data_IF_410139766406
#
_entry.id   IF_410139766406
#
_cell.length_a   1.000
_cell.length_b   1.000
_cell.length_c   1.000
_cell.angle_alpha   90.00
_cell.angle_beta   90.00
_cell.angle_gamma   90.00
#
_symmetry.space_group_name_H-M   'P 1'
#
loop_
_entity.id
_entity.type
_entity.pdbx_description
1 polymer ?
#
# COMPACT_ATOMS: atom_id res chain seq x y z
N UNK A 1 14.12 19.42 20.06
CA UNK A 1 12.94 18.80 19.39
C UNK A 1 13.04 19.91 17.90
N UNK A 2 12.73 18.74 17.04
CA UNK A 2 12.88 19.34 15.29
C UNK A 2 12.27 20.50 15.33
N UNK A 3 12.36 21.40 14.57
CA UNK A 3 11.95 22.39 13.89
C UNK A 3 10.72 21.61 12.72
N UNK A 4 9.99 21.91 13.42
CA UNK A 4 8.79 21.26 12.08
C UNK A 4 8.39 21.90 11.09
N UNK A 5 8.59 23.45 11.35
CA UNK A 5 8.25 24.03 10.04
C UNK A 5 9.08 23.67 9.00
N UNK A 6 10.13 23.63 9.16
CA UNK A 6 11.62 23.07 8.23
C UNK A 6 11.36 21.56 8.39
N UNK A 7 10.86 20.43 9.06
CA UNK A 7 10.65 19.41 8.43
C UNK A 7 9.97 19.16 7.52
N UNK A 8 8.66 19.41 7.75
CA UNK A 8 7.57 19.58 7.07
C UNK A 8 7.56 20.02 5.28
N UNK A 9 8.70 20.65 4.59
CA UNK A 9 9.04 21.40 3.72
C UNK A 9 10.30 20.78 3.05
N UNK A 10 10.65 19.39 3.59
CA UNK A 10 11.89 18.75 3.29
C UNK A 10 11.91 18.25 1.83
N UNK A 11 10.38 17.55 1.95
CA UNK A 11 10.00 16.50 0.73
C UNK A 11 9.30 17.70 -0.49
N UNK A 12 9.29 18.71 -0.38
CA UNK A 12 8.68 20.17 -1.40
C UNK A 12 7.28 19.32 -1.62
N UNK A 13 6.37 19.26 -0.38
CA UNK A 13 4.85 19.13 -0.96
C UNK A 13 4.32 20.37 -1.12
N UNK A 14 2.98 19.91 -1.83
CA UNK A 14 2.05 21.01 -2.62
C UNK A 14 1.01 20.98 -1.79
N UNK A 15 0.69 20.06 -0.87
CA UNK A 15 -0.26 19.42 0.14
C UNK A 15 -0.15 19.18 1.16
N UNK A 16 -0.69 19.65 2.36
CA UNK A 16 -0.45 19.07 4.19
C UNK A 16 -1.93 18.58 4.39
N UNK A 17 -1.77 17.44 4.58
CA UNK A 17 -3.42 16.72 4.69
C UNK A 17 -3.32 16.20 6.45
N UNK A 18 -2.01 16.03 7.30
CA UNK A 18 -2.16 16.34 8.35
C UNK A 18 -0.39 16.14 8.89
N UNK A 19 -0.59 16.71 10.04
CA UNK A 19 0.32 17.27 11.07
C UNK A 19 0.21 16.50 12.62
N UNK A 20 1.13 15.55 12.95
CA UNK A 20 0.98 14.77 14.70
C UNK A 20 0.90 16.15 15.49
N UNK A 21 0.21 15.90 16.40
CA UNK A 21 0.00 16.87 17.86
C UNK A 21 0.84 17.09 18.52
N UNK A 22 1.81 16.14 18.38
CA UNK A 22 3.26 16.12 19.44
C UNK A 22 4.78 15.67 18.31
N UNK A 23 5.56 16.23 19.20
CA UNK A 23 6.84 15.11 18.33
C UNK A 23 7.45 14.06 19.93
N UNK A 24 6.90 14.03 20.96
CA UNK A 24 7.44 12.96 21.45
C UNK A 24 6.09 12.04 21.96
N UNK A 25 5.17 11.59 21.37
CA UNK A 25 4.17 10.65 21.07
C UNK A 25 3.19 10.98 22.19
N UNK A 26 3.21 12.16 23.12
CA UNK A 26 2.18 12.18 24.10
C UNK A 26 0.65 12.24 23.13
N UNK A 27 0.33 12.82 22.28
CA UNK A 27 -1.18 12.80 21.20
C UNK A 27 -1.23 11.27 20.92
N UNK A 28 -0.70 10.11 20.52
CA UNK A 28 -0.82 8.98 20.06
C UNK A 28 -0.95 9.26 18.37
N UNK A 29 -0.70 10.35 17.89
CA UNK A 29 -0.69 10.02 16.35
C UNK A 29 0.39 10.35 15.71
N UNK A 30 1.83 10.09 15.84
CA UNK A 30 2.92 10.10 15.50
C UNK A 30 3.44 8.91 14.61
N UNK A 31 2.84 7.98 14.31
CA UNK A 31 2.57 7.12 13.37
C UNK A 31 1.58 7.06 12.33
N UNK A 32 1.56 7.71 10.90
CA UNK A 32 0.65 7.83 9.99
C UNK A 32 0.99 7.07 9.06
N UNK A 33 0.43 5.94 8.74
CA UNK A 33 1.10 4.86 7.31
C UNK A 33 -0.17 4.53 6.47
N UNK A 34 -0.09 3.47 5.28
CA UNK A 34 -1.20 3.52 4.64
C UNK A 34 -2.13 4.29 4.04
N UNK A 35 -1.47 5.17 3.44
CA UNK A 35 -2.64 6.57 3.04
C UNK A 35 -3.22 6.87 2.11
N UNK A 36 -4.34 6.53 2.16
CA UNK A 36 -5.42 6.33 1.03
C UNK A 36 -6.15 7.16 0.72
N UNK A 37 -5.86 8.10 -0.20
CA UNK A 37 -7.15 9.52 -0.45
C UNK A 37 -7.56 8.81 -1.89
N UNK A 38 -8.74 8.80 -2.24
CA UNK A 38 -10.01 8.75 -2.87
C UNK A 38 -11.05 9.69 -3.31
N UNK A 39 -11.84 9.48 -4.99
CA UNK A 39 -12.48 10.05 -4.44
C UNK A 39 -14.28 10.13 -3.76
N UNK A 40 -14.78 10.63 -3.25
CA UNK A 40 -15.91 11.05 -2.79
C UNK A 40 -17.42 10.84 -3.40
N UNK A 41 -18.55 10.12 -3.32
CA UNK A 41 -19.67 10.61 -3.70
C UNK A 41 -19.93 11.63 -3.79
N UNK A 42 -20.04 12.69 -3.33
CA UNK A 42 -19.89 13.81 -3.18
C UNK A 42 -19.61 14.82 -3.66
N UNK A 43 -18.58 14.48 -4.42
CA UNK A 43 -17.06 14.71 -5.11
C UNK A 43 -16.19 15.33 -4.41
N UNK A 44 -16.07 15.31 -3.27
CA UNK A 44 -15.20 15.48 -2.57
C UNK A 44 -14.08 14.81 -2.39
N UNK A 45 -12.59 15.28 -2.17
CA UNK A 45 -11.65 14.25 -1.90
C UNK A 45 -11.95 13.42 -0.77
N UNK A 46 -11.73 12.45 -0.66
CA UNK A 46 -11.70 11.61 1.28
C UNK A 46 -10.26 11.05 1.52
N UNK A 47 -9.99 10.51 2.73
CA UNK A 47 -8.82 9.93 2.94
C UNK A 47 -9.13 8.96 4.23
N UNK A 48 -8.40 7.71 4.12
CA UNK A 48 -8.29 6.97 5.20
C UNK A 48 -6.94 6.42 5.49
N UNK A 49 -6.39 6.35 6.52
CA UNK A 49 -5.01 6.01 6.90
C UNK A 49 -5.02 5.23 8.58
N UNK A 50 -4.06 4.37 8.64
CA UNK A 50 -3.37 3.87 9.96
C UNK A 50 -2.92 4.82 10.81
N UNK A 51 -3.36 4.92 11.85
CA UNK A 51 -2.49 6.02 12.59
C UNK A 51 -2.61 5.18 14.43
N UNK A 52 -0.71 5.96 14.98
CA UNK A 52 -0.70 5.28 16.19
C UNK A 52 0.00 6.31 16.66
N UNK A 53 0.50 5.84 17.66
CA UNK A 53 1.71 6.39 18.14
C UNK A 53 3.22 5.88 17.30
N UNK A 54 3.51 4.71 17.08
CA UNK A 54 4.36 4.14 16.21
C UNK A 54 3.98 2.69 15.53
N UNK A 55 3.98 2.62 14.10
CA UNK A 55 3.55 1.51 13.58
C UNK A 55 3.85 0.37 14.23
N UNK A 56 2.64 -0.39 14.08
CA UNK A 56 2.36 -1.73 15.38
C UNK A 56 2.30 -1.68 16.39
N UNK A 57 2.03 -0.52 17.03
CA UNK A 57 1.60 -0.71 18.74
C UNK A 57 0.36 -0.68 18.69
N UNK A 58 -0.26 -1.49 20.04
CA UNK A 58 -1.30 -1.37 20.19
C UNK A 58 -2.34 -0.59 20.26
N UNK A 59 -2.36 0.97 19.82
CA UNK A 59 -2.70 1.95 19.65
C UNK A 59 -3.29 2.36 18.71
N UNK A 60 -2.85 1.41 17.31
CA UNK A 60 -3.24 1.29 16.13
C UNK A 60 -5.05 1.68 15.54
N UNK A 61 -5.44 2.51 14.84
CA UNK A 61 -6.66 3.02 14.59
C UNK A 61 -7.01 3.61 13.47
N UNK A 62 -8.07 3.22 12.63
CA UNK A 62 -7.93 3.73 11.08
C UNK A 62 -9.08 4.87 11.74
N UNK A 63 -8.53 5.72 10.80
CA UNK A 63 -8.92 7.28 10.42
C UNK A 63 -9.62 7.71 9.13
N UNK A 64 -10.45 8.91 9.50
CA UNK A 64 -11.18 9.26 8.45
C UNK A 64 -10.85 10.97 8.22
N UNK A 65 -10.81 11.82 7.13
CA UNK A 65 -11.17 13.21 6.50
C UNK A 65 -11.71 13.33 5.31
N UNK A 66 -12.23 14.38 4.98
CA UNK A 66 -12.40 14.68 3.94
C UNK A 66 -12.02 16.44 3.54
N UNK A 67 -12.02 16.87 1.83
CA UNK A 67 -11.59 17.81 1.99
C UNK A 67 -12.89 18.25 0.59
N UNK A 68 -13.57 19.75 0.77
CA UNK A 68 -14.28 19.96 -0.34
C UNK A 68 -14.06 21.16 -1.37
N UNK A 69 -12.14 21.16 -0.78
CA UNK A 69 -11.47 21.98 -2.02
C UNK A 69 -10.49 21.71 -2.55
N UNK A 70 -10.46 20.26 -2.95
CA UNK A 70 -9.31 19.40 -3.85
C UNK A 70 -7.50 19.45 -3.17
N UNK A 71 -8.48 19.14 -1.66
CA UNK A 71 -6.85 18.75 -0.68
C UNK A 71 -6.34 20.02 -0.05
N UNK A 72 -6.96 21.20 -0.34
CA UNK A 72 -5.84 21.69 0.34
C UNK A 72 -6.54 22.37 1.86
N UNK A 73 -7.30 22.04 2.38
CA UNK A 73 -7.91 22.16 3.67
C UNK A 73 -8.20 20.67 4.11
N UNK A 74 -8.42 20.13 5.31
CA UNK A 74 -9.09 19.13 5.74
C UNK A 74 -9.86 18.97 6.87
N UNK A 75 -10.96 18.43 7.12
CA UNK A 75 -11.62 18.12 8.43
C UNK A 75 -10.82 17.80 9.65
N UNK A 76 -11.17 17.64 10.21
CA UNK A 76 -10.19 16.93 11.48
C UNK A 76 -10.30 15.61 11.67
N UNK A 77 -8.86 14.84 11.60
CA UNK A 77 -9.70 13.35 11.32
C UNK A 77 -11.11 12.36 12.82
N UNK A 78 -11.27 12.01 12.17
CA UNK A 78 -12.26 10.98 13.01
C UNK A 78 -11.79 9.55 13.05
N UNK A 79 -11.85 8.93 14.68
CA UNK A 79 -11.56 7.80 14.27
C UNK A 79 -12.48 6.97 14.02
N UNK A 80 -12.48 5.69 12.93
CA UNK A 80 -13.65 4.72 12.65
C UNK A 80 -13.50 3.35 13.39
N UNK A 81 -12.42 2.68 13.98
CA UNK A 81 -12.51 1.71 14.34
C UNK A 81 -10.87 2.22 14.88
N UNK A 82 -10.50 1.40 15.80
CA UNK A 82 -9.25 1.41 17.01
C UNK A 82 -9.60 0.44 18.37
N UNK A 83 -8.79 0.40 19.19
CA UNK A 83 -8.42 0.05 20.24
C UNK A 83 -9.41 0.30 21.39
N UNK A 84 -10.43 0.00 22.39
CA UNK A 84 -11.45 0.23 22.99
C UNK A 84 -10.98 -0.69 24.23
N UNK A 85 -12.07 -0.83 25.50
CA UNK A 85 -12.31 -1.08 26.36
C UNK A 85 -12.23 -3.03 26.42
N UNK A 86 -12.85 -2.65 25.04
CA UNK A 86 -13.73 -4.28 24.30
C UNK A 86 -13.39 -4.72 23.18
N UNK A 87 -12.29 -3.59 22.26
CA UNK A 87 -11.67 -3.51 21.30
C UNK A 87 -10.45 -3.89 20.81
N UNK A 88 -9.34 -4.45 20.78
CA UNK A 88 -7.76 -4.21 20.41
C UNK A 88 -7.68 -3.31 18.59
N UNK A 89 -6.48 -3.52 18.79
CA UNK A 89 -6.16 -2.73 17.22
C UNK A 89 -6.35 -2.95 16.20
N UNK A 90 -6.97 -1.78 14.99
CA UNK A 90 -7.39 -1.79 13.89
C UNK A 90 -6.57 -1.40 13.08
N UNK A 91 -6.15 -2.39 11.85
CA UNK A 91 -4.92 -1.58 10.87
C UNK A 91 -5.44 -1.87 9.27
N UNK A 92 -4.48 -1.10 8.81
CA UNK A 92 -4.54 -1.52 7.16
C UNK A 92 -5.67 -0.71 6.62
N UNK A 93 -6.62 0.15 6.91
CA UNK A 93 -7.87 0.67 6.65
C UNK A 93 -7.88 0.80 4.94
N UNK A 94 -8.83 0.20 3.81
CA UNK A 94 -8.77 0.56 2.97
C UNK A 94 -10.05 1.09 2.37
N UNK A 95 -10.51 1.73 1.56
CA UNK A 95 -11.92 2.18 1.20
C UNK A 95 -12.07 1.50 -0.36
N UNK A 96 -13.40 1.32 -0.57
CA UNK A 96 -14.24 0.89 -1.26
C UNK A 96 -15.81 1.81 -1.75
N UNK A 97 -16.11 2.16 -2.86
CA UNK A 97 -17.16 2.92 -3.05
C UNK A 97 -18.40 2.58 -4.11
N UNK A 98 -19.17 2.07 -3.89
CA UNK A 98 -20.12 1.76 -4.51
C UNK A 98 -20.34 2.71 -5.81
N UNK A 99 -21.45 2.17 -6.81
CA UNK A 99 -21.84 3.38 -7.77
C UNK A 99 -23.08 4.27 -7.22
N UNK A 100 -23.61 4.11 -6.03
CA UNK A 100 -24.48 4.52 -5.73
C UNK A 100 -24.36 6.15 -4.57
N UNK A 101 -23.14 5.27 -4.20
CA UNK A 101 -21.92 6.31 -3.30
C UNK A 101 -21.92 5.75 -2.06
N UNK A 102 -22.55 4.48 -1.46
CA UNK A 102 -21.56 4.11 -0.29
C UNK A 102 -20.51 3.89 -0.35
N UNK A 103 -19.60 4.24 0.85
CA UNK A 103 -18.45 4.00 1.25
C UNK A 103 -18.27 3.38 2.28
N UNK A 104 -17.29 2.17 2.38
CA UNK A 104 -17.19 1.08 2.45
C UNK A 104 -15.55 0.99 3.21
N UNK A 105 -15.33 0.92 4.74
CA UNK A 105 -13.78 1.40 4.83
C UNK A 105 -14.11 -0.43 5.84
N UNK A 106 -12.77 -1.25 5.00
CA UNK A 106 -12.85 -2.33 5.29
C UNK A 106 -10.94 -2.50 6.03
N UNK A 107 -10.71 -2.92 7.03
CA UNK A 107 -9.19 -3.29 7.45
C UNK A 107 -9.30 -4.81 8.49
N UNK A 108 -7.75 -5.10 8.94
CA UNK A 108 -7.95 -5.85 9.87
C UNK A 108 -8.25 -5.51 11.55
N UNK A 109 -8.94 -6.39 11.49
CA UNK A 109 -9.26 -6.39 13.18
C UNK A 109 -8.60 -7.13 14.40
N UNK A 110 -7.74 -7.23 15.29
CA UNK A 110 -7.20 -8.02 16.08
C UNK A 110 -8.39 -8.50 16.69
N UNK A 111 -8.13 -9.40 17.17
CA UNK A 111 -8.74 -10.37 18.39
C UNK A 111 -8.70 -10.72 19.49
N UNK A 112 -7.34 -10.02 19.87
CA UNK A 112 -6.65 -10.57 20.92
C UNK A 112 -5.93 -11.92 20.91
N UNK A 113 -5.88 -12.71 19.83
CA UNK A 113 -5.25 -13.68 19.18
C UNK A 113 -4.27 -13.20 18.28
N UNK A 114 -3.05 -13.81 18.39
CA UNK A 114 -1.71 -13.55 17.17
C UNK A 114 -1.35 -14.31 16.99
N UNK A 115 -0.88 -14.63 15.87
CA UNK A 115 -0.11 -15.48 14.55
C UNK A 115 1.33 -15.38 14.58
N UNK A 116 1.68 -13.99 13.76
CA UNK A 116 3.50 -13.34 13.47
C UNK A 116 2.97 -11.97 14.42
N UNK A 117 2.81 -11.22 13.74
CA UNK A 117 2.83 -9.94 13.58
C UNK A 117 1.19 -9.25 13.86
N UNK A 118 1.33 -8.58 15.47
CA UNK A 118 -0.26 -7.91 15.95
C UNK A 118 -0.70 -7.49 14.93
N UNK A 119 -0.72 -6.39 14.15
CA UNK A 119 -0.88 -5.21 13.25
C UNK A 119 -1.01 -5.97 12.00
N UNK A 120 -0.86 -7.53 12.11
CA UNK A 120 -0.97 -8.13 10.39
C UNK A 120 -1.92 -9.04 10.42
N UNK A 121 -2.08 -9.89 12.00
CA UNK A 121 -2.70 -11.05 12.45
C UNK A 121 -4.48 -10.28 12.95
N UNK A 122 -5.31 -10.60 12.16
CA UNK A 122 -6.66 -10.07 12.40
C UNK A 122 -7.99 -10.53 11.59
N UNK A 123 -9.07 -10.67 11.69
CA UNK A 123 -9.92 -10.70 10.98
C UNK A 123 -10.45 -9.79 9.89
N UNK A 124 -11.15 -9.88 8.79
CA UNK A 124 -11.26 -8.34 8.18
C UNK A 124 -13.15 -8.21 8.64
N UNK A 125 -13.02 -6.83 8.92
CA UNK A 125 -13.99 -6.00 9.31
C UNK A 125 -14.28 -4.87 9.32
N UNK A 126 -15.39 -3.94 9.22
CA UNK A 126 -15.34 -2.62 8.33
C UNK A 126 -16.79 -2.44 8.40
N UNK A 127 -16.43 -1.00 8.45
CA UNK A 127 -17.96 -0.70 8.42
C UNK A 127 -18.09 0.78 6.98
N UNK A 128 -19.61 1.22 6.99
CA UNK A 128 -19.97 2.02 5.77
C UNK A 128 -20.60 2.98 6.27
N UNK A 129 -21.14 3.77 5.10
CA UNK A 129 -21.17 5.45 5.20
C UNK A 129 -22.45 5.50 4.35
N UNK A 130 -23.44 5.84 4.46
CA UNK A 130 -24.51 6.50 3.47
C UNK A 130 -24.93 7.45 2.85
N UNK A 131 -23.78 8.35 3.88
CA UNK A 131 -24.10 10.45 3.84
C UNK A 131 -22.83 10.79 3.96
N UNK A 132 -21.59 10.76 3.02
CA UNK A 132 -20.76 11.07 2.38
C UNK A 132 -19.97 10.76 3.29
N UNK A 133 -19.83 9.69 4.49
CA UNK A 133 -18.91 10.19 5.41
C UNK A 133 -18.85 10.95 6.65
N UNK A 134 -20.55 11.39 7.00
CA UNK A 134 -20.93 11.89 8.05
C UNK A 134 -21.37 11.32 9.21
N UNK A 135 -21.77 10.23 8.74
CA UNK A 135 -22.29 8.93 9.71
C UNK A 135 -21.41 7.94 9.19
N UNK A 136 -21.62 6.79 9.95
CA UNK A 136 -20.88 5.44 10.09
C UNK A 136 -21.49 4.19 10.92
N UNK A 137 -21.99 2.59 10.28
CA UNK A 137 -22.24 2.07 10.43
C UNK A 137 -21.54 1.42 11.82
N UNK A 138 -22.47 0.51 12.34
CA UNK A 138 -21.71 -0.51 13.42
C UNK A 138 -20.32 -1.37 12.76
N UNK A 139 -19.06 -1.54 13.35
CA UNK A 139 -18.53 -2.65 12.93
C UNK A 139 -19.30 -3.95 12.25
N UNK A 140 -18.54 -4.44 11.72
CA UNK A 140 -19.38 -5.74 11.02
C UNK A 140 -18.11 -6.53 10.60
N UNK A 141 -18.15 -7.72 10.22
CA UNK A 141 -17.21 -9.08 10.03
C UNK A 141 -17.45 -9.12 8.79
N UNK A 142 -16.14 -9.75 7.89
CA UNK A 142 -16.44 -10.39 6.76
C UNK A 142 -15.58 -11.26 6.47
N UNK A 143 -16.57 -12.39 6.79
CA UNK A 143 -15.42 -14.20 6.94
C UNK A 143 -14.65 -14.16 5.58
N UNK A 144 -13.34 -14.47 6.13
CA UNK A 144 -12.25 -14.77 5.20
C UNK A 144 -11.91 -16.03 4.85
N UNK A 145 -11.73 -16.48 3.60
CA UNK A 145 -11.51 -17.64 3.52
C UNK A 145 -10.09 -17.96 3.86
N UNK A 146 -10.03 -19.19 4.54
CA UNK A 146 -8.97 -20.02 5.77
C UNK A 146 -8.28 -20.22 4.08
N UNK A 147 -6.71 -20.12 4.05
CA UNK A 147 -5.95 -20.75 3.53
C UNK A 147 -4.79 -22.02 3.98
N UNK A 148 -3.94 -23.14 3.19
CA UNK A 148 -3.21 -24.11 4.01
C UNK A 148 -1.84 -23.03 4.41
N UNK A 149 -2.29 -21.89 4.49
CA UNK A 149 -1.01 -20.86 4.80
C UNK A 149 -1.30 -20.80 6.34
N UNK A 150 -2.21 -20.72 6.64
CA UNK A 150 -2.99 -20.33 7.64
C UNK A 150 -2.41 -20.69 8.93
N UNK A 151 -2.58 -20.44 10.14
CA UNK A 151 -2.23 -20.83 11.28
C UNK A 151 -2.87 -22.73 11.54
N UNK A 152 -2.55 -23.78 11.83
CA UNK A 152 -3.00 -25.23 12.23
C UNK A 152 -4.24 -25.26 12.96
N UNK A 153 -4.05 -24.05 14.21
CA UNK A 153 -5.13 -23.93 14.88
C UNK A 153 -6.47 -22.78 14.23
N UNK A 154 -7.66 -23.47 14.23
CA UNK A 154 -8.53 -22.10 13.38
C UNK A 154 -8.93 -21.11 14.20
N UNK A 155 -8.59 -21.39 15.28
CA UNK A 155 -8.73 -20.08 16.15
C UNK A 155 -7.72 -18.80 16.23
N UNK A 156 -6.93 -19.15 15.42
CA UNK A 156 -5.71 -18.00 15.34
C UNK A 156 -6.13 -17.57 13.62
N UNK A 157 -6.35 -15.86 13.89
CA UNK A 157 -6.84 -15.16 12.29
C UNK A 157 -5.87 -15.56 11.34
N UNK A 158 -6.26 -15.04 10.28
CA UNK A 158 -5.05 -14.98 9.09
C UNK A 158 -4.69 -13.79 9.35
N UNK A 159 -2.90 -13.63 8.58
CA UNK A 159 -2.10 -12.74 8.78
C UNK A 159 -1.78 -12.39 6.87
N UNK A 160 -2.48 -11.04 6.97
CA UNK A 160 -3.03 -10.23 6.17
C UNK A 160 -2.76 -8.82 5.91
N UNK A 161 -2.52 -8.45 4.47
CA UNK A 161 -2.71 -7.01 4.33
C UNK A 161 -2.62 -6.33 3.21
N UNK A 162 -3.84 -5.59 2.58
CA UNK A 162 -3.79 -5.07 1.61
C UNK A 162 -3.66 -3.56 1.35
N UNK A 163 -2.04 -3.26 1.37
CA UNK A 163 -1.42 -2.27 1.32
C UNK A 163 -1.65 -0.70 0.41
N UNK A 164 -2.59 -1.09 -0.77
CA UNK A 164 -2.95 -0.51 -1.92
C UNK A 164 -3.80 -0.82 -2.03
N UNK A 165 -5.17 1.02 -2.07
CA UNK A 165 -6.29 1.36 -2.49
C UNK A 165 -6.88 -0.17 -3.48
N UNK A 166 -7.75 -0.53 -3.80
CA UNK A 166 -8.71 -1.44 -4.35
C UNK A 166 -8.86 -0.94 -5.40
N UNK A 167 -8.91 -1.03 -6.84
CA UNK A 167 -9.35 -0.57 -7.92
C UNK A 167 -10.34 -1.28 -8.64
N UNK A 168 -11.04 -0.68 -9.60
CA UNK A 168 -12.09 -1.27 -10.72
C UNK A 168 -11.27 -1.90 -11.65
N UNK A 169 -10.47 -3.24 -11.76
CA UNK A 169 -9.49 -3.70 -12.49
C UNK A 169 -10.18 -4.82 -13.09
N UNK A 170 -11.38 -5.69 -12.09
CA UNK A 170 -11.31 -6.71 -12.99
C UNK A 170 -13.03 -7.09 -13.29
N UNK A 171 -13.58 -7.11 -14.68
CA UNK A 171 -14.80 -6.98 -14.90
C UNK A 171 -15.86 -5.67 -14.41
N UNK A 172 -15.11 -4.21 -14.12
CA UNK A 172 -15.95 -3.57 -13.49
C UNK A 172 -15.91 -3.56 -11.73
N UNK A 173 -15.39 -4.49 -11.52
CA UNK A 173 -15.46 -4.99 -9.65
C UNK A 173 -14.04 -4.06 -9.36
N UNK A 174 -14.09 -4.43 -8.17
CA UNK A 174 -12.84 -3.62 -7.36
C UNK A 174 -11.81 -5.24 -7.25
N UNK A 175 -10.57 -5.17 -7.51
CA UNK A 175 -9.76 -5.97 -7.35
C UNK A 175 -8.63 -5.78 -6.50
N UNK A 176 -8.26 -6.30 -5.40
CA UNK A 176 -7.15 -5.99 -4.77
C UNK A 176 -6.28 -7.44 -4.47
N UNK A 177 -5.34 -6.58 -4.64
CA UNK A 177 -3.66 -7.90 -4.24
C UNK A 177 -3.43 -8.05 -2.61
N UNK A 178 -3.15 -9.06 -2.37
CA UNK A 178 -2.71 -8.70 -0.35
C UNK A 178 -1.70 -9.62 -0.19
N UNK A 179 -0.34 -9.13 0.39
CA UNK A 179 0.31 -10.18 1.35
C UNK A 179 -0.40 -11.00 2.26
N UNK A 180 -0.15 -12.36 2.36
CA UNK A 180 -0.26 -13.43 3.03
C UNK A 180 0.76 -13.68 3.78
N UNK A 181 1.16 -12.94 5.01
CA UNK A 181 2.54 -14.10 6.09
C UNK A 181 1.88 -15.22 6.62
N UNK A 182 2.84 -16.24 6.28
CA UNK A 182 2.77 -17.56 6.41
C UNK A 182 2.94 -18.08 7.72
N UNK A 183 1.95 -18.72 8.22
CA UNK A 183 2.01 -18.94 9.74
C UNK A 183 3.27 -19.54 9.98
N UNK A 184 3.89 -18.95 10.99
CA UNK A 184 5.27 -19.59 12.26
C UNK A 184 4.49 -21.28 11.94
N UNK A 185 3.78 -22.14 11.86
CA UNK A 185 2.89 -23.32 12.44
C UNK A 185 3.72 -24.56 11.14
N UNK A 186 3.34 -23.48 10.03
CA UNK A 186 3.75 -24.13 8.68
C UNK A 186 4.38 -23.56 7.94
N UNK A 187 5.10 -22.07 7.85
CA UNK A 187 6.06 -21.71 7.66
C UNK A 187 7.48 -22.36 7.51
N UNK A 188 8.27 -22.42 6.27
CA UNK A 188 9.99 -22.52 6.32
C UNK A 188 10.77 -21.66 7.85
N UNK A 189 11.37 -22.25 8.16
CA UNK A 189 12.32 -21.35 9.01
C UNK A 189 12.87 -19.87 8.36
N UNK A 190 13.24 -18.88 8.57
CA UNK A 190 13.60 -17.68 8.10
C UNK A 190 15.57 -18.00 8.12
N UNK A 191 15.40 -17.36 7.27
CA UNK A 191 17.04 -17.73 6.96
C UNK A 191 17.83 -16.93 8.32
N UNK A 192 17.16 -15.37 8.41
CA UNK A 192 17.60 -14.63 8.59
C UNK A 192 16.67 -13.90 10.01
N UNK A 193 17.27 -13.24 10.96
CA UNK A 193 16.52 -12.75 12.04
C UNK A 193 15.70 -11.06 11.64
N UNK A 194 14.93 -11.16 10.72
CA UNK A 194 14.25 -9.95 10.15
C UNK A 194 12.95 -9.95 9.53
N UNK A 195 12.45 -9.18 9.92
CA UNK A 195 11.10 -9.33 9.29
C UNK A 195 10.89 -9.32 7.68
N UNK A 196 11.85 -8.82 6.94
CA UNK A 196 11.67 -9.32 5.40
C UNK A 196 11.62 -10.34 5.08
N UNK A 197 12.94 -11.76 5.85
CA UNK A 197 12.99 -12.98 5.86
C UNK A 197 11.64 -13.73 6.20
N UNK A 198 10.42 -13.37 6.86
CA UNK A 198 9.56 -13.55 7.40
C UNK A 198 8.62 -14.24 6.01
N UNK A 199 8.14 -15.68 5.46
CA UNK A 199 7.87 -16.38 4.71
C UNK A 199 6.30 -15.46 4.23
N UNK A 200 5.86 -15.17 3.17
CA UNK A 200 4.83 -14.73 2.56
C UNK A 200 4.72 -14.15 0.80
N UNK A 201 3.69 -14.87 0.77
CA UNK A 201 3.05 -14.96 -0.58
C UNK A 201 1.54 -13.79 -0.45
N UNK A 202 1.77 -13.82 -1.98
CA UNK A 202 0.75 -12.89 -2.95
C UNK A 202 0.00 -13.30 -3.33
N UNK A 203 -1.51 -13.18 -2.83
CA UNK A 203 -3.32 -13.88 -3.45
C UNK A 203 -3.73 -12.79 -3.73
N UNK A 204 -4.69 -12.72 -4.10
CA UNK A 204 -6.06 -12.00 -4.71
C UNK A 204 -7.53 -11.76 -4.12
N UNK A 205 -7.83 -10.91 -4.11
CA UNK A 205 -9.50 -10.71 -3.57
C UNK A 205 -9.93 -9.65 -4.64
N UNK A 206 -11.33 -10.18 -5.22
CA UNK A 206 -12.54 -9.30 -5.73
C UNK A 206 -13.45 -9.24 -5.40
N UNK A 207 -13.90 -8.34 -5.15
CA UNK A 207 -15.51 -7.94 -4.70
C UNK A 207 -16.55 -7.79 -5.40
N UNK A 208 -17.32 -8.90 -4.87
CA UNK A 208 -18.26 -9.07 -6.33
C UNK A 208 -19.48 -8.66 -6.52
N UNK A 209 -20.20 -7.46 -4.95
CA UNK A 209 -21.46 -7.03 -5.02
C UNK A 209 -21.71 -5.71 -4.72
N UNK A 210 -20.26 -5.00 -4.27
CA UNK A 210 -20.03 -3.44 -3.58
C UNK A 210 -21.43 -2.93 -4.21
N UNK A 211 -21.38 -2.85 -5.61
CA UNK A 211 -22.70 -1.84 -6.11
C UNK A 211 -23.89 -1.89 -5.97
N UNK A 212 -24.43 -3.02 -4.97
CA UNK A 212 -25.53 -3.67 -4.70
C UNK A 212 -25.98 -3.03 -2.84
N UNK A 213 -25.09 -2.66 -2.78
CA UNK A 213 -24.72 -1.79 -1.44
C UNK A 213 -25.25 -2.32 -0.36
N UNK A 214 -24.56 -4.20 0.05
CA UNK A 214 -24.93 -4.89 1.01
C UNK A 214 -24.59 -4.62 2.12
N UNK A 215 -25.21 -4.92 3.26
CA UNK A 215 -24.27 -4.73 4.81
C UNK A 215 -22.75 -5.23 4.91
N UNK A 216 -21.79 -4.55 5.49
CA UNK A 216 -20.93 -4.93 5.43
C UNK A 216 -20.10 -6.32 5.50
N UNK A 217 -21.30 -7.05 6.23
CA UNK A 217 -21.05 -8.26 6.36
C UNK A 217 -21.54 -9.51 5.59
N UNK A 218 -22.18 -9.20 4.73
CA UNK A 218 -22.99 -9.59 3.10
C UNK A 218 -21.64 -9.22 1.66
N UNK A 219 -20.74 -8.68 2.31
CA UNK A 219 -20.14 -8.31 0.90
C UNK A 219 -19.10 -9.70 0.36
N UNK A 220 -19.30 -10.45 -0.61
CA UNK A 220 -19.13 -11.32 -1.18
C UNK A 220 -17.41 -10.63 -1.82
N UNK A 221 -16.87 -12.23 -1.87
CA UNK A 221 -15.52 -11.83 -2.50
C UNK A 221 -14.88 -13.48 -2.97
N UNK A 222 -14.82 -13.02 -3.91
CA UNK A 222 -13.68 -14.18 -5.06
C UNK A 222 -12.48 -14.19 -4.22
N UNK A 223 -11.62 -15.09 -4.39
CA UNK A 223 -10.36 -15.49 -3.96
C UNK A 223 -9.70 -15.91 -5.28
N UNK A 224 -7.99 -14.96 -5.43
CA UNK A 224 -7.50 -15.92 -6.79
C UNK A 224 -5.92 -16.10 -6.51
N UNK A 225 -5.46 -16.77 -7.23
CA UNK A 225 -3.86 -16.84 -6.75
C UNK A 225 -4.06 -17.73 -5.24
N UNK A 226 -4.59 -18.54 -5.27
CA UNK A 226 -4.76 -19.41 -3.34
C UNK A 226 -4.15 -20.19 -2.93
N UNK A 227 -3.43 -20.47 -2.18
CA UNK A 227 -2.88 -21.51 -1.62
C UNK A 227 -1.32 -21.97 -2.63
N UNK A 228 -1.13 -23.02 -3.39
CA UNK A 228 -0.61 -23.95 -4.19
C UNK A 228 -0.04 -22.50 -5.25
N UNK A 229 -1.62 -22.04 -5.75
CA UNK A 229 -1.08 -20.74 -7.01
C UNK A 229 -0.40 -19.51 -6.69
N UNK A 230 -0.42 -19.36 -5.19
CA UNK A 230 0.16 -17.37 -4.62
C UNK A 230 1.59 -17.80 -5.39
N UNK A 231 1.31 -16.29 -5.92
CA UNK A 231 2.69 -15.78 -6.33
C UNK A 231 3.46 -15.81 -4.58
N UNK A 232 4.83 -15.85 -5.62
CA UNK A 232 5.86 -15.90 -4.65
C UNK A 232 7.37 -16.06 -5.50
N UNK A 233 8.53 -15.41 -4.87
CA UNK A 233 9.69 -15.63 -4.99
C UNK A 233 10.52 -15.64 -3.84
N UNK A 234 11.49 -16.43 -4.00
CA UNK A 234 12.52 -17.37 -2.80
C UNK A 234 13.06 -15.87 -2.12
N UNK A 235 13.61 -16.41 -0.80
CA UNK A 235 14.52 -15.07 -0.58
C UNK A 235 16.02 -15.36 -0.85
N UNK A 236 16.96 -14.27 -0.81
CA UNK A 236 18.34 -13.96 -1.16
C UNK A 236 18.98 -15.45 -0.94
N UNK A 237 19.12 -16.62 -1.93
CA UNK A 237 20.22 -17.79 -1.48
C UNK A 237 19.82 -18.69 -0.42
N UNK A 238 17.66 -18.17 -0.37
CA UNK A 238 16.96 -19.79 0.21
C UNK A 238 15.99 -19.38 -1.07
N UNK A 239 15.96 -20.21 -1.86
CA UNK A 239 14.65 -20.42 -2.99
C UNK A 239 13.91 -20.74 -2.24
N UNK A 240 13.52 -21.66 -1.34
CA UNK A 240 12.55 -22.38 -0.33
C UNK A 240 11.73 -21.27 0.38
N UNK A 241 12.28 -20.39 0.67
CA UNK A 241 11.98 -19.10 1.59
C UNK A 241 10.66 -18.21 0.77
N UNK A 242 9.55 -18.10 0.70
CA UNK A 242 8.70 -17.02 -0.21
C UNK A 242 8.62 -15.65 0.33
N UNK A 243 9.29 -14.74 -0.48
CA UNK A 243 8.89 -13.51 0.23
C UNK A 243 8.42 -12.49 -0.86
N UNK A 244 7.67 -12.83 -1.06
CA UNK A 244 7.04 -11.52 -2.36
C UNK A 244 5.61 -10.70 -1.08
N UNK A 245 5.54 -10.06 -1.75
CA UNK A 245 5.01 -8.51 -0.80
C UNK A 245 4.33 -7.87 -2.09
N UNK A 246 3.60 -7.30 -0.81
CA UNK A 246 2.33 -5.59 -1.20
C UNK A 246 2.34 -5.89 -2.78
N UNK A 247 1.72 -6.42 -3.61
CA UNK A 247 1.20 -5.51 -5.05
C UNK A 247 1.00 -4.68 -4.90
N UNK A 248 1.09 -3.90 -6.08
CA UNK A 248 0.58 -2.69 -6.96
C UNK A 248 0.37 -2.94 -8.18
N UNK A 249 -1.41 -2.86 -8.57
CA UNK A 249 -1.96 -3.07 -9.87
C UNK A 249 -2.54 -2.09 -10.67
N UNK A 250 -2.06 -2.12 -12.39
CA UNK A 250 -2.97 -1.23 -13.03
C UNK A 250 -3.40 -1.56 -13.88
N UNK A 251 -4.39 -1.86 -14.84
CA UNK A 251 -4.69 -1.60 -16.20
C UNK A 251 -3.67 -1.79 -17.22
N UNK A 252 -3.82 -2.49 -18.30
CA UNK A 252 -2.69 -2.09 -19.69
C UNK A 252 -3.77 -2.08 -20.79
N UNK A 253 -3.59 -1.28 -21.28
CA UNK A 253 -4.23 -0.68 -22.77
C UNK A 253 -4.68 -2.27 -23.45
N UNK A 254 -4.70 -3.00 -23.73
CA UNK A 254 -5.09 -4.18 -24.26
C UNK A 254 -6.12 -5.04 -23.59
N UNK A 255 -6.50 -4.37 -22.01
CA UNK A 255 -7.43 -5.73 -21.28
C UNK A 255 -6.47 -6.24 -20.28
N UNK A 256 -5.26 -6.75 -20.80
CA UNK A 256 -4.50 -6.87 -19.20
C UNK A 256 -3.68 -6.04 -17.78
N UNK A 257 -4.00 -6.87 -17.19
CA UNK A 257 -3.73 -6.37 -15.89
C UNK A 257 -2.17 -6.34 -15.27
N UNK A 258 -1.36 -5.74 -15.10
CA UNK A 258 -0.27 -5.11 -14.35
C UNK A 258 0.28 -5.44 -13.13
N UNK A 259 0.75 -5.97 -12.28
CA UNK A 259 1.04 -5.49 -11.31
C UNK A 259 3.01 -5.65 -10.89
N UNK A 260 3.41 -5.26 -9.68
CA UNK A 260 4.42 -4.92 -9.19
C UNK A 260 4.43 -5.31 -7.77
N UNK A 261 5.26 -5.80 -7.36
CA UNK A 261 5.28 -6.21 -6.06
C UNK A 261 6.95 -5.76 -5.53
N UNK A 262 7.31 -5.55 -3.38
CA UNK A 262 8.03 -5.39 -3.38
C UNK A 262 8.90 -7.12 -2.85
N UNK A 263 10.17 -7.01 -2.75
CA UNK A 263 10.71 -8.33 -2.30
C UNK A 263 12.57 -7.84 -1.41
N UNK A 264 12.71 -8.73 -0.82
CA UNK A 264 14.23 -8.38 -0.11
C UNK A 264 15.09 -8.68 -0.97
N UNK A 265 14.79 -8.87 -2.67
CA UNK A 265 16.07 -9.53 -3.40
C UNK A 265 16.97 -8.30 -4.20
N UNK A 266 16.43 -7.19 -3.91
CA UNK A 266 17.19 -5.89 -4.09
C UNK A 266 16.85 -5.72 -5.86
N UNK A 267 15.47 -5.91 -5.73
CA UNK A 267 14.58 -5.23 -7.38
C UNK A 267 13.33 -5.59 -7.13
N UNK A 268 12.30 -4.68 -7.66
CA UNK A 268 10.80 -5.00 -7.41
C UNK A 268 11.05 -6.32 -8.66
N UNK A 269 9.49 -6.53 -8.56
CA UNK A 269 9.22 -7.88 -9.49
C UNK A 269 8.11 -7.51 -10.04
N UNK A 270 7.46 -7.96 -10.87
CA UNK A 270 6.26 -8.16 -11.49
C UNK A 270 5.50 -9.33 -12.18
N UNK A 271 4.60 -9.26 -12.33
CA UNK A 271 3.83 -10.15 -12.98
C UNK A 271 2.46 -9.49 -13.93
N UNK A 272 2.07 -10.90 -14.57
CA UNK A 272 0.91 -10.23 -15.61
C UNK A 272 -0.48 -11.07 -15.76
N UNK A 273 -1.73 -10.36 -15.53
CA UNK A 273 -2.89 -11.02 -15.83
C UNK A 273 -3.79 -10.77 -17.10
N UNK A 274 -4.11 -12.09 -17.45
CA UNK A 274 -4.96 -11.88 -18.91
C UNK A 274 -6.67 -11.97 -18.71
N UNK A 275 -6.98 -12.53 -17.97
CA UNK A 275 -8.25 -13.17 -17.54
C UNK A 275 -8.80 -12.40 -16.33
N UNK A 276 -8.90 -11.26 -16.67
CA UNK A 276 -8.98 -9.90 -14.89
C UNK A 276 -9.02 -10.61 -13.62
N UNK A 277 -7.12 -11.20 -13.79
CA UNK A 277 -6.92 -11.30 -12.46
C UNK A 277 -6.87 -12.51 -11.78
N UNK A 278 -7.67 -13.30 -12.62
CA UNK A 278 -7.63 -14.35 -11.88
C UNK A 278 -6.40 -15.60 -12.18
N UNK A 279 -5.92 -15.27 -12.99
CA UNK A 279 -4.74 -15.66 -12.85
C UNK A 279 -3.59 -15.19 -13.20
N UNK A 280 -2.17 -15.19 -12.80
CA UNK A 280 -0.94 -14.39 -12.99
C UNK A 280 0.41 -15.35 -13.93
N UNK A 281 1.01 -14.70 -14.35
CA UNK A 281 2.14 -15.17 -14.80
C UNK A 281 2.65 -15.15 -13.68
N UNK A 282 4.73 -16.09 -13.73
CA UNK A 282 5.12 -16.12 -12.58
C UNK A 282 6.03 -15.19 -12.54
N UNK A 283 6.51 -14.57 -10.93
CA UNK A 283 6.51 -13.57 -10.82
C UNK A 283 8.27 -13.04 -11.58
N UNK A 284 8.26 -11.92 -12.27
CA UNK A 284 9.70 -11.41 -12.92
C UNK A 284 10.36 -10.25 -12.33
N UNK A 285 11.73 -10.62 -12.28
CA UNK A 285 12.43 -9.02 -11.77
C UNK A 285 11.92 -7.99 -12.88
N UNK A 286 11.56 -6.85 -12.24
CA UNK A 286 11.30 -5.80 -13.05
C UNK A 286 12.79 -5.21 -13.71
N UNK A 287 13.12 -4.79 -14.85
CA UNK A 287 13.67 -4.25 -15.51
C UNK A 287 13.14 -2.81 -16.44
N UNK A 288 14.44 -2.11 -16.56
CA UNK A 288 13.88 -0.68 -17.02
C UNK A 288 13.13 -1.04 -18.61
N UNK A 289 13.27 -1.61 -19.38
CA UNK A 289 12.51 -2.66 -20.91
C UNK A 289 13.16 -3.95 -20.97
N UNK A 290 12.78 -4.46 -22.08
CA UNK A 290 12.96 -6.29 -22.11
C UNK A 290 14.61 -6.14 -22.69
N UNK A 291 15.32 -6.84 -22.20
CA UNK A 291 16.88 -7.58 -22.18
C UNK A 291 17.56 -5.82 -21.69
N UNK A 292 17.05 -5.02 -21.08
CA UNK A 292 17.39 -3.91 -20.20
C UNK A 292 18.23 -3.86 -18.89
N UNK A 293 18.48 -3.14 -18.02
CA UNK A 293 19.13 -3.02 -16.88
C UNK A 293 17.73 -3.30 -15.81
N UNK A 294 18.33 -4.47 -14.82
CA UNK A 294 17.10 -4.87 -13.98
C UNK A 294 17.15 -3.31 -13.21
N UNK A 295 15.54 -3.28 -12.42
CA UNK A 295 15.89 -1.64 -11.75
C UNK A 295 16.34 -2.38 -9.99
N UNK A 296 17.02 -1.20 -9.30
CA UNK A 296 17.03 -1.62 -8.47
C UNK A 296 16.17 -1.24 -7.37
N UNK A 297 15.70 -1.96 -6.25
CA UNK A 297 14.56 -1.64 -5.08
C UNK A 297 14.94 -2.49 -4.18
N UNK A 298 14.82 -1.71 -2.46
CA UNK A 298 15.24 -2.51 -1.98
C UNK A 298 13.48 -3.18 -1.06
N UNK A 299 13.65 -3.66 0.00
CA UNK A 299 12.19 -4.65 -0.04
C UNK A 299 11.20 -3.16 0.41
N UNK A 300 10.63 -2.19 -0.45
CA UNK A 300 9.85 -0.98 0.12
C UNK A 300 8.71 -1.64 -1.31
N UNK A 301 7.26 -1.12 -0.51
CA UNK A 301 6.20 -0.57 -1.45
C UNK A 301 6.74 -0.30 -3.01
N UNK A 302 6.54 -1.11 -3.96
CA UNK A 302 6.63 -0.58 -5.37
C UNK A 302 5.13 0.32 -5.78
N UNK A 303 4.89 1.11 -5.79
CA UNK A 303 3.46 1.96 -6.11
C UNK A 303 3.82 2.32 -7.83
N UNK A 304 2.93 1.53 -8.41
CA UNK A 304 2.60 2.41 -10.07
C UNK A 304 1.24 2.80 -10.02
N UNK A 305 0.89 4.10 -10.59
CA UNK A 305 -0.29 4.32 -10.88
C UNK A 305 -0.37 5.21 -12.68
N UNK A 306 -1.41 5.13 -13.16
CA UNK A 306 -1.64 4.78 -14.29
C UNK A 306 -1.77 6.72 -14.72
N UNK A 307 -1.25 7.00 -15.26
CA UNK A 307 -1.57 8.68 -15.62
C UNK A 307 -3.07 8.90 -17.03
N UNK A 308 -3.22 7.53 -17.52
CA UNK A 308 -4.07 7.48 -18.42
C UNK A 308 -2.86 7.15 -20.04
N UNK A 309 -4.22 7.07 -21.00
CA UNK A 309 -3.35 6.33 -22.67
C UNK A 309 -2.11 5.74 -22.67
N UNK A 310 -1.83 4.70 -21.92
CA UNK A 310 -1.02 3.53 -21.67
C UNK A 310 0.34 4.40 -21.01
N UNK A 311 -0.27 5.38 -20.20
CA UNK A 311 0.88 6.05 -19.90
C UNK A 311 1.13 5.75 -18.06
N UNK A 312 2.03 5.43 -17.82
CA UNK A 312 2.36 5.34 -15.98
C UNK A 312 3.37 6.06 -14.81
N UNK A 313 3.63 5.55 -13.50
CA UNK A 313 4.00 6.54 -12.85
C UNK A 313 5.00 5.26 -12.14
N UNK A 314 5.78 5.04 -11.83
CA UNK A 314 6.41 3.70 -11.30
C UNK A 314 7.44 4.87 -10.13
N UNK A 315 7.31 4.62 -8.98
CA UNK A 315 8.13 5.04 -7.71
C UNK A 315 9.28 3.88 -7.43
N UNK A 316 10.04 4.34 -7.00
CA UNK A 316 11.64 3.47 -6.62
C UNK A 316 12.34 4.43 -5.93
N UNK A 317 13.17 3.27 -5.26
CA UNK A 317 14.69 3.94 -4.17
C UNK A 317 15.63 3.96 -5.38
N UNK A 318 16.14 3.04 -6.06
CA UNK A 318 17.52 3.18 -7.04
C UNK A 318 18.67 2.48 -6.57
N UNK A 319 18.34 1.92 -5.47
CA UNK A 319 19.52 1.14 -5.05
C UNK A 319 18.79 -0.15 -4.60
N UNK A 320 19.45 -1.17 -3.99
CA UNK A 320 18.97 -2.71 -3.77
C UNK A 320 18.89 -2.89 -2.03
N UNK A 321 19.06 -1.66 -1.27
CA UNK A 321 19.04 -1.93 0.23
C UNK A 321 20.80 -1.20 0.49
N UNK A 322 21.54 -1.54 -0.52
CA UNK A 322 22.91 -0.64 0.25
C UNK A 322 22.70 0.57 -0.07
N UNK A 323 22.78 1.59 0.71
CA UNK A 323 22.58 2.78 0.36
C UNK A 323 23.39 3.91 1.60
N UNK A 324 24.72 4.29 1.31
CA UNK A 324 25.12 4.98 2.14
C UNK A 324 26.38 4.35 2.92
N UNK A 325 25.84 4.20 4.77
CA UNK A 325 26.24 3.11 5.30
C UNK A 325 25.20 2.23 5.72
N UNK A 326 24.02 2.01 5.45
CA UNK A 326 22.50 1.22 6.14
C UNK A 326 22.88 0.36 4.76
N UNK A 327 22.26 -0.88 4.64
CA UNK A 327 22.41 -2.45 4.85
C UNK A 327 20.73 -2.83 4.55
N UNK A 328 20.56 -3.91 3.35
CA UNK A 328 19.57 -4.04 3.28
C UNK A 328 18.16 -4.55 4.26
N UNK A 329 18.82 -4.23 5.61
CA UNK A 329 17.86 -4.62 6.85
C UNK A 329 17.49 -3.82 7.33
N UNK A 330 18.56 -1.97 7.26
CA UNK A 330 18.26 -0.83 7.74
C UNK A 330 16.69 0.17 7.38
N UNK A 331 15.68 -0.62 7.37
CA UNK A 331 14.27 -0.29 6.20
C UNK A 331 13.77 1.14 6.55
N UNK A 332 14.33 1.65 8.15
CA UNK A 332 13.94 3.18 8.71
C UNK A 332 14.83 3.67 7.78
N UNK A 333 15.81 3.74 7.49
CA UNK A 333 17.05 4.55 7.12
C UNK A 333 17.41 4.08 5.30
N UNK A 334 17.58 3.60 4.71
CA UNK A 334 17.93 3.21 3.45
C UNK A 334 16.54 3.32 2.16
N UNK A 335 15.34 3.07 3.01
CA UNK A 335 14.18 3.82 1.79
C UNK A 335 14.44 5.11 1.31
N UNK A 336 15.03 5.60 0.82
CA UNK A 336 15.00 7.21 0.48
C UNK A 336 15.86 6.78 -0.73
N UNK A 337 16.18 8.14 -1.45
CA UNK A 337 15.37 8.86 -1.85
C UNK A 337 14.36 8.30 -2.40
N UNK A 338 13.11 9.41 -2.85
CA UNK A 338 12.47 8.55 -4.03
C UNK A 338 13.03 9.05 -5.63
N UNK A 339 12.81 8.10 -6.36
CA UNK A 339 13.07 8.35 -7.84
C UNK A 339 11.63 8.21 -8.68
N UNK A 340 10.93 8.79 -9.32
CA UNK A 340 10.41 8.53 -10.46
C UNK A 340 10.13 8.38 -11.76
N UNK A 341 9.62 7.27 -12.00
CA UNK A 341 9.97 6.22 -13.46
C UNK A 341 9.00 6.85 -14.50
N UNK A 342 8.89 7.30 -15.71
CA UNK A 342 8.02 7.75 -16.78
C UNK A 342 8.11 6.29 -17.35
N UNK A 343 6.44 5.30 -17.46
CA UNK A 343 6.53 4.70 -17.83
C UNK A 343 5.44 4.33 -19.06
N UNK A 344 5.59 3.79 -20.03
CA UNK A 344 4.62 3.26 -20.84
C UNK A 344 4.34 2.18 -21.58
N UNK A 345 3.12 2.13 -21.85
CA UNK A 345 2.67 0.65 -22.60
C UNK A 345 3.24 -0.11 -24.03
N UNK A 346 3.95 -1.27 -23.87
CA UNK A 346 4.43 -1.71 -24.82
C UNK A 346 3.84 -2.97 -25.06
N UNK A 347 2.97 -2.77 -26.24
CA UNK A 347 1.90 -4.11 -26.53
C UNK A 347 2.47 -5.72 -26.75
N UNK A 348 3.94 -5.26 -27.45
CA UNK A 348 4.32 -6.54 -27.69
C UNK A 348 5.49 -7.13 -27.15
N UNK A 349 5.68 -6.23 -25.86
CA UNK A 349 6.90 -6.30 -24.89
C UNK A 349 6.40 -7.67 -24.10
N UNK A 350 7.70 -8.33 -23.65
CA UNK A 350 7.52 -9.42 -22.41
C UNK A 350 7.31 -9.01 -21.38
N UNK A 351 7.65 -7.67 -20.61
CA UNK A 351 7.24 -6.95 -19.70
C UNK A 351 6.95 -6.21 -20.63
N UNK A 352 5.24 -5.51 -20.06
CA UNK A 352 4.12 -4.50 -21.04
C UNK A 352 4.45 -3.07 -20.69
N UNK A 353 5.74 -2.82 -19.59
CA UNK A 353 5.78 -1.47 -19.26
C UNK A 353 7.22 -1.41 -19.60
N UNK A 354 7.84 -0.21 -20.55
CA UNK A 354 8.87 0.19 -20.23
C UNK A 354 9.27 1.70 -19.78
N UNK A 355 10.36 1.71 -19.16
CA UNK A 355 10.07 2.94 -18.27
C UNK A 355 11.53 4.05 -18.74
N UNK A 356 11.26 5.45 -18.41
CA UNK A 356 12.62 5.90 -18.98
C UNK A 356 13.55 6.23 -17.74
N UNK A 357 14.73 7.03 -17.72
CA UNK A 357 15.44 7.09 -16.97
C UNK A 357 14.86 7.97 -15.85
N UNK A 358 15.46 7.72 -14.13
CA UNK A 358 14.72 8.08 -13.03
C UNK A 358 14.63 9.59 -13.08
N UNK A 359 13.67 10.17 -12.54
CA UNK A 359 13.77 11.48 -12.18
C UNK A 359 13.97 11.52 -10.35
N UNK A 360 15.07 12.20 -10.01
CA UNK A 360 15.50 12.50 -8.16
C UNK A 360 13.76 12.98 -8.20
N UNK A 361 12.61 12.58 -7.36
CA UNK A 361 11.71 13.11 -6.98
C UNK A 361 11.72 14.09 -6.06
N UNK A 362 11.80 13.00 -4.85
CA UNK A 362 12.01 13.58 -3.27
C UNK A 362 13.04 12.72 -2.64
N UNK A 363 13.85 13.63 -1.51
CA UNK A 363 14.27 13.05 -0.32
C UNK A 363 14.56 14.10 0.82
N UNK A 364 14.66 13.59 2.16
CA UNK A 364 14.46 14.18 3.58
C UNK A 364 16.26 14.51 3.87
N UNK A 365 17.10 13.63 3.06
CA UNK A 365 18.67 14.23 3.71
C UNK A 365 19.17 12.93 4.46
N UNK A 366 18.45 12.05 4.56
CA UNK A 366 18.39 11.29 5.99
C UNK A 366 18.00 11.58 7.80
N UNK A 367 17.17 12.61 7.66
CA UNK A 367 16.94 13.43 8.83
C UNK A 367 16.13 12.28 9.71
N UNK A 368 15.82 11.97 10.65
CA UNK A 368 15.01 11.38 11.50
C UNK A 368 14.18 12.40 12.26
N UNK A 369 12.83 11.73 11.99
CA UNK A 369 12.10 12.61 12.47
C UNK A 369 10.47 11.11 13.31
N UNK A 370 10.13 11.17 14.28
CA UNK A 370 9.28 11.04 14.26
C UNK A 370 9.69 10.21 15.90
N UNK A 371 8.29 9.68 17.08
CA UNK A 371 8.62 9.05 17.74
C UNK A 371 9.83 7.58 18.71
N UNK A 372 10.57 8.15 19.61
CA UNK A 372 11.37 6.67 20.01
C UNK A 372 12.54 6.69 19.11
N UNK A 373 13.03 7.91 18.83
CA UNK A 373 14.43 8.03 17.80
C UNK A 373 14.00 8.13 16.04
N UNK A 374 12.62 8.04 16.07
CA UNK A 374 12.23 8.79 14.89
C UNK A 374 12.61 7.72 13.73
N UNK A 375 12.71 8.03 12.29
CA UNK A 375 12.63 7.25 11.08
C UNK A 375 13.13 7.83 9.84
N UNK A 376 14.11 8.13 8.53
CA UNK A 376 14.37 8.97 7.87
C UNK A 376 13.81 8.09 6.34
N UNK A 377 13.30 6.67 6.64
CA UNK A 377 12.49 6.17 5.09
C UNK A 377 11.08 6.82 4.74
N UNK A 378 11.44 7.02 3.30
CA UNK A 378 10.11 7.72 2.67
C UNK A 378 9.55 6.22 2.23
N UNK A 379 8.67 5.20 2.89
CA UNK A 379 8.52 3.81 2.22
C UNK A 379 6.99 4.12 2.13
N UNK A 380 6.75 5.07 1.09
CA UNK A 380 5.70 4.90 0.38
C UNK A 380 3.96 4.27 -0.10
N UNK A 381 4.19 3.71 1.37
CA UNK A 381 2.21 3.61 1.71
C UNK A 381 1.21 4.78 1.06
N UNK A 382 1.39 4.93 -0.30
CA UNK A 382 0.54 6.01 -0.95
C UNK A 382 -0.46 6.04 -1.56
N UNK A 383 -1.09 7.18 -2.12
CA UNK A 383 -2.02 6.90 -2.88
C UNK A 383 -2.11 7.83 -3.92
N UNK A 384 -3.00 7.69 -5.14
CA UNK A 384 -2.70 8.47 -6.27
C UNK A 384 -4.11 9.21 -7.11
N UNK A 385 -4.23 10.35 -7.17
CA UNK A 385 -5.58 10.55 -7.55
C UNK A 385 -4.95 11.35 -8.70
N UNK A 386 -6.10 11.41 -9.62
CA UNK A 386 -6.07 12.17 -11.15
C UNK A 386 -7.32 12.64 -11.56
N UNK A 387 -7.37 14.38 -10.82
CA UNK A 387 -8.74 15.20 -10.70
C UNK A 387 -8.69 16.46 -11.62
N UNK A 388 -9.40 16.43 -12.33
CA UNK A 388 -9.32 18.08 -12.99
C UNK A 388 -7.89 18.42 -13.88
N UNK A 389 -7.14 16.75 -14.44
CA UNK A 389 -6.47 17.02 -15.08
C UNK A 389 -4.80 17.40 -14.03
N UNK A 390 -4.65 17.03 -12.37
CA UNK A 390 -3.95 17.28 -11.49
C UNK A 390 -3.91 15.91 -10.94
N UNK A 391 -2.67 15.43 -11.29
CA UNK A 391 -2.05 14.30 -11.00
C UNK A 391 -1.55 14.70 -9.38
N UNK A 392 -1.96 14.15 -8.45
CA UNK A 392 -1.28 14.12 -7.06
C UNK A 392 -0.75 13.00 -6.42
N UNK A 393 0.63 12.61 -5.58
CA UNK A 393 0.89 11.89 -4.91
C UNK A 393 0.94 12.00 -3.82
N UNK A 394 0.03 11.34 -3.19
CA UNK A 394 -0.61 11.55 -1.85
C UNK A 394 0.60 10.24 -0.68
N UNK A 395 1.16 10.88 0.17
CA UNK A 395 1.99 9.81 1.02
C UNK A 395 2.56 10.66 2.28
N UNK A 396 3.01 8.87 2.97
CA UNK A 396 2.98 9.40 4.60
C UNK A 396 4.69 9.72 4.42
N UNK A 397 5.37 10.78 4.90
CA UNK A 397 6.33 11.62 5.28
C UNK A 397 6.96 11.66 6.44
N UNK A 398 8.08 9.95 6.31
CA UNK A 398 8.52 9.31 7.67
C UNK A 398 7.59 8.53 8.41
N UNK A 399 6.99 8.33 7.93
CA UNK A 399 5.31 7.69 8.92
C UNK A 399 5.04 8.92 9.66
N UNK A 400 5.14 9.94 9.50
CA UNK A 400 4.96 11.31 10.55
C UNK A 400 3.96 11.95 9.98
N UNK A 401 4.24 12.56 8.92
CA UNK A 401 3.46 13.62 8.44
C UNK A 401 2.71 13.09 7.27
N UNK A 402 1.65 13.45 6.55
CA UNK A 402 0.72 13.07 5.84
C UNK A 402 0.91 14.19 4.86
N UNK A 403 0.99 13.99 3.27
CA UNK A 403 1.71 15.28 2.57
C UNK A 403 1.02 14.81 1.08
N UNK A 404 0.68 15.94 0.18
CA UNK A 404 0.74 15.65 -1.13
C UNK A 404 1.89 16.57 -2.09
N UNK A 405 2.27 15.91 -3.48
CA UNK A 405 3.07 16.06 -4.18
C UNK A 405 2.55 16.31 -5.96
N UNK A 406 2.28 17.40 -6.57
CA UNK A 406 1.73 17.32 -7.40
C UNK A 406 3.05 16.65 -8.58
N UNK A 407 2.33 15.67 -9.33
CA UNK A 407 2.98 15.12 -10.46
C UNK A 407 3.24 15.80 -11.92
N UNK A 408 3.86 16.45 -12.38
CA UNK A 408 3.33 18.06 -13.17
C UNK A 408 3.81 17.53 -14.85
N UNK A 409 3.24 18.08 -15.63
CA UNK A 409 3.58 17.53 -16.71
C UNK A 409 5.09 18.13 -17.30
N UNK A 410 5.28 19.50 -16.30
CA UNK A 410 7.03 19.79 -16.91
C UNK A 410 8.16 18.75 -16.08
N UNK A 411 7.60 17.86 -15.30
CA UNK A 411 8.19 16.84 -14.27
C UNK A 411 8.72 15.59 -15.59
N UNK A 412 7.42 15.39 -15.96
CA UNK A 412 7.24 14.21 -17.37
C UNK A 412 8.41 14.59 -18.51
N UNK A 413 7.82 15.84 -18.72
CA UNK A 413 8.68 16.07 -20.15
C UNK A 413 9.69 16.09 -20.80
N UNK A 414 10.58 16.15 -19.69
CA UNK A 414 11.99 15.72 -19.76
C UNK A 414 12.70 14.09 -19.67
N UNK A 415 11.48 13.35 -19.62
CA UNK A 415 11.92 12.11 -19.56
C UNK A 415 11.15 11.05 -20.67
N UNK A 416 12.09 10.26 -21.70
CA UNK A 416 12.09 9.87 -22.72
C UNK A 416 12.29 8.55 -22.40
N UNK A 417 11.02 7.92 -22.74
CA UNK A 417 11.23 5.99 -22.54
C UNK A 417 11.49 5.06 -23.92
N UNK A 418 12.24 4.13 -23.87
CA UNK A 418 12.79 4.03 -25.08
C UNK A 418 12.10 3.16 -25.59
N UNK A 419 12.00 3.34 -27.44
CA UNK A 419 11.20 2.99 -27.93
C UNK A 419 11.07 1.29 -28.36
#
# INVERSE_FOLDING_TARGET
MADLALELQRTHPDYVVYVPGSQDGSTGDTGNEHFLVFDGPDGSLMAVWTQSTIEGRPDQRIVFTRSEDEGQTWTPPRVLAGPSETTFMASWGFPLVSHSGRIYVLYSRHIGVNGIFSHTTGVMAGVYSDDAGATWSEEQRIPMRRSKWDDVDPAVPANWIVWQKPQRLSEGKYLAGFTRWISPTVRPPAPVKHWTAEASVVEFMRFENVDDDPEVADLEISWHMTDDDALRVGFPGHDDVPVLQEPSSVALPDGRLFTTFRSPRGNPFWSVSSDAGRTWSAPAVMHNRDGGEALLHPCSPCPIYALGEGRYVFLHHGHDGHFQQWGPYDSHWHRRPIKLLLGEFRPGAEQPIWFSQPLLLMDNEGVALGYGGGRADLAMYASFTVRHGRAVLWYPERKFFLLGREITPKMLSGLTVPR
#
